data_IF_761526161822
#
_entry.id   IF_761526161822
#
_cell.length_a   1.000
_cell.length_b   1.000
_cell.length_c   1.000
_cell.angle_alpha   90.00
_cell.angle_beta   90.00
_cell.angle_gamma   90.00
#
_symmetry.space_group_name_H-M   'P 1'
#
loop_
_entity.id
_entity.type
_entity.pdbx_description
1 polymer ?
#
# COMPACT_ATOMS: atom_id res chain seq x y z
N UNK A 1 -23.20 11.19 2.81
CA UNK A 1 -22.14 11.85 3.60
C UNK A 1 -20.67 11.59 2.89
N UNK A 2 -20.30 12.99 2.40
CA UNK A 2 -18.60 12.95 1.55
C UNK A 2 -17.81 12.89 1.97
N UNK A 3 -16.68 11.94 1.19
CA UNK A 3 -15.85 11.61 2.22
C UNK A 3 -14.58 13.07 1.47
N UNK A 4 -13.63 12.61 2.23
CA UNK A 4 -12.38 14.29 2.37
C UNK A 4 -11.18 12.95 2.40
N UNK A 5 -10.72 13.85 1.05
CA UNK A 5 -9.36 13.14 0.49
C UNK A 5 -7.84 13.86 0.76
N UNK A 6 -7.11 13.60 0.21
CA UNK A 6 -5.92 14.61 0.23
C UNK A 6 -5.31 14.79 -1.12
N UNK A 7 -5.02 16.24 -1.74
CA UNK A 7 -4.64 15.96 -3.01
C UNK A 7 -3.09 16.28 -3.46
N UNK A 8 -2.42 14.95 -4.24
CA UNK A 8 -1.28 14.98 -3.97
C UNK A 8 -0.53 15.09 -4.95
N UNK A 9 -0.74 16.74 -5.75
CA UNK A 9 -0.07 17.15 -7.44
C UNK A 9 0.21 15.89 -8.26
N UNK A 10 -1.00 15.73 -8.89
CA UNK A 10 -0.44 14.49 -9.93
C UNK A 10 -0.63 13.21 -9.88
N UNK A 11 -0.96 13.09 -8.04
CA UNK A 11 -0.83 11.46 -8.30
C UNK A 11 -2.44 10.87 -7.78
N UNK A 12 -3.64 11.85 -7.93
CA UNK A 12 -5.11 12.11 -7.72
C UNK A 12 -5.06 12.27 -6.32
N UNK A 13 -6.61 12.09 -5.65
CA UNK A 13 -6.70 12.18 -4.48
C UNK A 13 -6.72 11.36 -3.59
N UNK A 14 -5.82 10.91 -2.80
CA UNK A 14 -6.05 9.78 -2.05
C UNK A 14 -6.63 9.78 -0.36
N UNK A 15 -7.23 9.01 -0.11
CA UNK A 15 -7.87 9.22 2.05
C UNK A 15 -6.55 8.39 3.13
N UNK A 16 -5.52 8.54 2.09
CA UNK A 16 -4.30 8.75 3.28
C UNK A 16 -3.09 9.24 2.69
N UNK A 17 -2.68 10.41 3.53
CA UNK A 17 -1.51 10.98 3.40
C UNK A 17 -0.13 10.51 3.65
N UNK A 18 0.28 9.31 3.27
CA UNK A 18 1.58 8.68 3.45
C UNK A 18 2.51 9.28 2.89
N UNK A 19 3.63 9.42 3.39
CA UNK A 19 5.09 9.75 2.98
C UNK A 19 5.76 8.26 2.59
N UNK A 20 6.33 7.72 1.56
CA UNK A 20 6.80 6.42 1.43
C UNK A 20 8.26 6.73 1.22
N UNK A 21 9.07 6.09 2.24
CA UNK A 21 10.20 5.50 1.78
C UNK A 21 10.64 4.07 1.13
N UNK A 22 10.98 3.94 -0.35
CA UNK A 22 10.85 3.39 -1.22
C UNK A 22 12.33 2.49 -0.97
N UNK A 23 12.87 1.70 -0.61
CA UNK A 23 13.93 0.32 -1.16
C UNK A 23 13.88 -0.20 -2.58
N UNK A 24 15.15 0.35 -3.01
CA UNK A 24 15.30 0.01 -4.24
C UNK A 24 15.61 -1.42 -4.47
N UNK A 25 16.14 -1.77 -3.40
CA UNK A 25 17.05 -2.89 -3.21
C UNK A 25 16.81 -3.69 -2.04
N UNK A 26 16.84 -4.69 -1.77
CA UNK A 26 17.02 -5.55 -0.09
C UNK A 26 18.27 -4.85 1.03
N UNK A 27 19.56 -4.58 0.48
CA UNK A 27 20.28 -3.74 1.11
C UNK A 27 19.81 -2.63 1.55
N UNK A 28 18.71 -1.94 1.06
CA UNK A 28 18.67 -0.46 1.09
C UNK A 28 17.72 -0.40 2.45
N UNK A 29 16.85 -1.35 2.41
CA UNK A 29 15.94 -1.95 3.64
C UNK A 29 16.27 -1.28 4.73
N UNK A 30 17.49 -1.50 5.07
CA UNK A 30 17.83 -1.00 6.90
C UNK A 30 17.86 0.20 7.28
N UNK A 31 18.55 0.94 6.27
CA UNK A 31 18.61 2.50 6.11
C UNK A 31 17.40 2.99 5.63
N UNK A 32 16.55 2.55 4.93
CA UNK A 32 15.04 2.99 4.82
C UNK A 32 13.93 3.30 5.76
N UNK A 33 14.04 1.93 6.50
CA UNK A 33 13.39 1.61 7.99
C UNK A 33 13.89 2.50 8.90
N UNK A 34 15.14 2.96 9.27
CA UNK A 34 15.13 3.70 10.41
C UNK A 34 15.38 5.51 9.78
N UNK A 35 14.99 5.72 8.26
CA UNK A 35 14.56 7.22 8.18
C UNK A 35 12.87 6.97 8.13
N UNK A 36 12.47 5.74 7.86
CA UNK A 36 10.52 5.98 7.94
C UNK A 36 10.48 6.42 9.19
N UNK A 37 11.14 5.25 10.51
CA UNK A 37 10.73 5.34 11.54
C UNK A 37 10.90 6.76 12.35
N UNK A 38 12.13 7.48 11.77
CA UNK A 38 12.77 8.79 12.37
C UNK A 38 11.32 10.32 12.24
N UNK A 39 11.16 9.91 10.68
CA UNK A 39 9.99 10.99 10.17
C UNK A 39 8.74 10.55 10.52
N UNK A 40 8.26 9.66 10.95
CA UNK A 40 6.67 8.66 10.74
C UNK A 40 6.25 8.51 9.16
N UNK A 41 6.70 7.92 8.34
CA UNK A 41 6.61 7.59 6.77
C UNK A 41 6.27 6.11 7.16
N UNK A 42 5.77 5.45 6.03
CA UNK A 42 6.01 4.02 5.48
C UNK A 42 7.04 3.37 4.80
N UNK A 43 7.75 2.01 5.04
CA UNK A 43 8.04 1.61 4.76
C UNK A 43 7.49 0.22 4.68
N UNK A 44 8.77 -0.57 3.55
CA UNK A 44 8.70 -2.17 3.62
C UNK A 44 10.05 -2.83 3.51
N UNK A 45 10.01 -3.87 4.04
CA UNK A 45 11.11 -5.15 3.72
C UNK A 45 11.27 -5.13 2.54
N UNK A 46 12.40 -4.72 1.22
CA UNK A 46 12.61 -5.50 0.38
C UNK A 46 12.59 -6.44 0.47
N UNK A 47 12.13 -7.53 -0.58
CA UNK A 47 12.61 -8.88 -0.22
C UNK A 47 13.52 -9.31 -1.21
N UNK A 48 13.64 -8.91 -2.68
CA UNK A 48 14.48 -8.69 -3.41
C UNK A 48 15.78 -8.35 -3.52
N UNK A 49 17.22 -9.24 -3.96
CA UNK A 49 18.10 -8.91 -4.23
C UNK A 49 18.46 -8.59 -5.83
N UNK A 50 19.56 -8.35 -6.24
CA UNK A 50 20.09 -7.98 -7.31
C UNK A 50 19.90 -8.93 -8.23
N UNK A 51 19.74 -10.24 -8.33
CA UNK A 51 19.25 -11.78 -8.59
C UNK A 51 18.19 -11.46 -9.63
N UNK A 52 17.16 -10.33 -9.86
CA UNK A 52 15.79 -10.40 -10.63
C UNK A 52 16.21 -10.36 -11.70
N UNK A 53 15.76 -11.03 -12.91
CA UNK A 53 16.27 -11.39 -14.50
C UNK A 53 15.22 -11.35 -15.11
N UNK A 54 15.28 -11.28 -16.36
CA UNK A 54 14.15 -11.29 -17.30
C UNK A 54 12.70 -10.68 -17.22
N UNK A 55 11.86 -11.13 -17.19
CA UNK A 55 10.21 -10.45 -16.69
C UNK A 55 10.30 -9.57 -15.53
N UNK A 56 10.84 -10.32 -14.98
CA UNK A 56 11.01 -9.49 -12.89
C UNK A 56 11.33 -8.18 -13.17
N UNK A 57 12.51 -7.76 -13.81
CA UNK A 57 12.84 -6.43 -14.09
C UNK A 57 11.80 -5.49 -14.29
N UNK A 58 11.11 -5.72 -15.43
CA UNK A 58 9.91 -4.64 -15.79
C UNK A 58 8.90 -5.13 -14.47
N UNK A 59 8.87 -5.32 -14.23
CA UNK A 59 7.98 -5.98 -13.24
C UNK A 59 7.89 -5.78 -12.44
N UNK A 60 9.00 -5.48 -11.66
CA UNK A 60 9.40 -4.74 -10.02
C UNK A 60 9.79 -3.03 -10.63
N UNK A 61 9.91 -2.70 -11.80
CA UNK A 61 10.54 -1.31 -12.25
C UNK A 61 8.83 -0.43 -12.17
N UNK A 62 7.63 -1.41 -12.81
CA UNK A 62 6.36 -0.91 -12.92
C UNK A 62 5.60 -0.82 -11.67
N UNK A 63 5.91 -2.27 -10.76
CA UNK A 63 5.68 -2.02 -9.37
C UNK A 63 5.70 -0.75 -8.71
N UNK A 64 7.01 -0.65 -8.66
CA UNK A 64 7.42 1.06 -7.73
C UNK A 64 6.65 2.13 -8.55
N UNK A 65 6.55 2.09 -9.34
CA UNK A 65 6.09 3.21 -10.35
C UNK A 65 4.94 3.38 -9.87
N UNK A 66 3.96 2.28 -10.06
CA UNK A 66 2.71 2.14 -9.39
C UNK A 66 2.34 2.66 -8.01
N UNK A 67 3.23 1.99 -6.76
CA UNK A 67 3.47 2.18 -5.99
C UNK A 67 3.82 3.45 -5.69
N UNK A 68 4.68 4.29 -6.11
CA UNK A 68 4.91 5.87 -5.80
C UNK A 68 4.10 7.02 -6.31
N UNK A 69 3.60 6.66 -7.43
CA UNK A 69 2.45 7.22 -7.94
C UNK A 69 0.99 6.86 -7.62
N UNK A 70 1.08 6.16 -6.25
CA UNK A 70 -0.83 5.73 -6.09
C UNK A 70 -1.10 7.07 -5.21
N UNK A 71 -2.62 7.07 -5.58
CA UNK A 71 -3.18 7.86 -4.81
C UNK A 71 -3.18 8.46 -3.14
N UNK A 72 -2.67 7.12 -2.38
CA UNK A 72 -2.28 7.61 -0.67
C UNK A 72 -1.38 8.17 -0.75
N UNK A 73 0.00 8.29 -1.94
CA UNK A 73 1.26 8.62 -1.70
C UNK A 73 1.26 10.39 -1.78
N UNK A 74 1.59 10.76 -0.25
CA UNK A 74 2.09 12.23 -0.68
C UNK A 74 3.57 12.75 -0.84
N UNK A 75 4.64 11.67 -1.07
CA UNK A 75 5.89 11.92 -0.76
C UNK A 75 6.84 11.02 -0.78
N UNK A 76 8.06 10.68 -2.12
CA UNK A 76 8.74 9.37 -2.22
C UNK A 76 10.11 9.73 -1.86
N UNK A 77 10.63 8.65 -1.02
CA UNK A 77 12.23 9.10 -0.90
C UNK A 77 12.79 8.23 -1.17
N UNK A 78 13.29 7.66 -2.33
CA UNK A 78 13.66 6.38 -3.08
C UNK A 78 15.23 6.43 -2.34
N UNK A 79 15.40 5.19 -1.78
CA UNK A 79 16.65 4.81 -0.92
C UNK A 79 17.60 3.48 -2.03
N UNK A 80 18.46 3.75 -2.37
CA UNK A 80 19.23 3.00 -3.79
C UNK A 80 20.72 2.82 -2.69
N UNK A 81 21.01 1.41 -2.94
CA UNK A 81 22.33 0.95 -3.00
C UNK A 81 23.70 1.83 -3.81
N UNK A 82 23.45 1.49 -5.36
CA UNK A 82 24.08 2.29 -6.28
C UNK A 82 24.09 0.64 -7.33
N UNK A 83 24.00 -0.64 -6.83
CA UNK A 83 24.43 -1.50 -7.78
C UNK A 83 23.33 -2.73 -7.91
N UNK A 84 21.86 -2.39 -7.59
CA UNK A 84 20.90 -3.27 -7.80
C UNK A 84 20.47 -3.22 -9.72
N UNK A 85 19.34 -4.00 -9.74
CA UNK A 85 19.05 -4.21 -11.24
C UNK A 85 18.16 -3.19 -11.71
N UNK A 86 17.49 -2.49 -10.32
CA UNK A 86 16.67 -1.40 -10.95
C UNK A 86 17.05 -0.13 -10.23
N UNK A 87 17.38 0.35 -11.12
CA UNK A 87 18.70 1.91 -10.47
C UNK A 87 17.76 3.00 -10.42
N UNK A 88 18.18 3.72 -9.19
CA UNK A 88 17.26 4.45 -8.41
C UNK A 88 17.66 5.82 -9.34
N UNK A 89 18.37 6.01 -10.05
CA UNK A 89 18.24 7.29 -11.31
C UNK A 89 17.65 6.85 -12.40
N UNK A 90 17.37 6.03 -12.55
CA UNK A 90 16.42 5.43 -14.02
C UNK A 90 14.79 5.01 -13.70
N UNK A 91 14.69 5.07 -12.24
CA UNK A 91 13.19 4.84 -11.61
C UNK A 91 12.84 6.14 -11.33
N UNK A 92 13.48 6.76 -10.83
CA UNK A 92 13.14 8.72 -10.65
C UNK A 92 12.57 9.34 -11.58
N UNK A 93 12.92 9.46 -12.96
CA UNK A 93 11.81 10.23 -14.08
C UNK A 93 10.99 9.52 -13.79
N UNK A 94 10.24 7.90 -13.71
CA UNK A 94 9.49 7.43 -14.19
C UNK A 94 8.01 8.15 -12.70
N UNK A 95 8.76 8.62 -12.04
CA UNK A 95 8.00 8.96 -10.48
C UNK A 95 7.92 10.45 -10.67
N UNK A 96 6.73 11.02 -9.98
CA UNK A 96 6.54 12.34 -9.81
C UNK A 96 7.86 13.04 -9.27
N UNK A 97 8.71 13.91 -10.04
CA UNK A 97 9.91 14.27 -9.54
C UNK A 97 9.78 15.51 -8.57
N UNK A 98 8.68 16.18 -8.67
CA UNK A 98 8.46 16.95 -7.90
C UNK A 98 8.33 17.06 -6.22
N UNK A 99 7.30 15.35 -6.28
CA UNK A 99 7.48 15.05 -5.11
C UNK A 99 8.27 13.59 -4.49
N UNK A 100 9.55 14.18 -4.87
CA UNK A 100 10.07 12.48 -5.10
C UNK A 100 11.63 13.07 -4.51
N UNK A 101 12.65 12.22 -4.29
CA UNK A 101 14.17 12.44 -3.79
C UNK A 101 14.38 10.55 -4.04
N UNK A 102 15.92 10.92 -4.26
CA UNK A 102 16.90 10.16 -4.53
C UNK A 102 17.97 10.40 -3.61
N UNK A 103 18.24 8.93 -3.06
CA UNK A 103 19.29 8.69 -2.26
C UNK A 103 20.18 7.58 -2.73
N UNK A 104 21.21 7.77 -2.75
CA UNK A 104 22.28 6.41 -3.30
C UNK A 104 23.20 6.58 -2.40
N UNK A 105 22.81 4.96 -1.56
CA UNK A 105 23.73 5.11 -0.56
C UNK A 105 25.59 4.86 -0.71
N UNK A 106 26.01 4.49 -1.21
CA UNK A 106 27.29 4.07 -1.93
C UNK A 106 27.87 5.30 -2.46
N UNK A 107 27.51 6.74 -2.88
CA UNK A 107 27.38 7.52 -2.72
C UNK A 107 26.93 8.90 -1.69
N UNK A 108 26.30 8.71 -0.56
CA UNK A 108 25.89 9.24 0.25
C UNK A 108 26.78 9.30 1.71
N UNK A 109 27.72 8.73 1.74
CA UNK A 109 28.90 8.29 3.05
C UNK A 109 28.32 7.03 3.66
N UNK A 110 27.65 6.06 2.93
CA UNK A 110 27.18 4.50 3.51
C UNK A 110 26.15 5.25 4.12
N UNK A 111 25.75 4.09 4.92
CA UNK A 111 24.28 3.85 5.55
C UNK A 111 24.29 5.40 6.63
N UNK A 112 25.27 5.83 7.11
CA UNK A 112 25.13 6.92 8.35
C UNK A 112 24.60 8.64 7.40
N UNK A 113 25.52 8.76 6.68
CA UNK A 113 24.93 9.74 5.62
C UNK A 113 24.17 9.62 4.95
N UNK A 114 23.93 8.85 4.34
CA UNK A 114 21.99 8.63 3.89
C UNK A 114 21.52 8.37 4.92
N UNK A 115 21.75 8.33 6.34
CA UNK A 115 20.32 7.80 7.39
C UNK A 115 19.99 10.11 7.69
N UNK A 116 20.99 10.51 7.61
CA UNK A 116 20.82 12.13 8.24
C UNK A 116 20.35 12.47 6.72
N UNK A 117 20.98 12.25 5.50
CA UNK A 117 20.29 12.99 4.44
C UNK A 117 18.85 12.79 3.86
N UNK A 118 18.56 11.44 4.26
CA UNK A 118 17.47 10.81 4.17
C UNK A 118 15.97 11.81 5.18
N UNK A 119 16.65 11.73 6.63
CA UNK A 119 15.78 12.71 7.19
C UNK A 119 15.40 13.75 7.10
N UNK A 120 16.55 14.52 7.03
CA UNK A 120 16.57 16.17 5.82
C UNK A 120 15.37 16.51 5.22
N UNK A 121 15.72 15.34 3.88
CA UNK A 121 14.92 15.66 2.60
C UNK A 121 13.12 14.86 2.70
N UNK A 122 13.23 13.84 3.72
CA UNK A 122 11.89 13.74 3.54
C UNK A 122 11.11 14.53 4.64
N UNK A 123 11.92 15.06 6.16
CA UNK A 123 10.85 16.44 6.19
C UNK A 123 10.69 17.71 5.18
N UNK A 124 11.64 18.06 4.98
CA UNK A 124 12.20 19.02 3.73
C UNK A 124 10.45 18.72 2.46
N UNK A 125 10.60 16.96 1.62
CA UNK A 125 9.58 16.84 1.45
C UNK A 125 7.88 17.54 1.94
N UNK A 126 8.04 16.85 3.31
CA UNK A 126 6.27 17.31 3.94
C UNK A 126 5.91 18.17 4.07
N UNK A 127 7.03 19.35 4.49
CA UNK A 127 7.07 21.11 4.90
C UNK A 127 6.84 21.53 3.81
N UNK A 128 7.20 21.40 2.33
CA UNK A 128 7.07 22.32 1.00
C UNK A 128 6.07 21.82 -0.04
N UNK A 129 5.57 20.25 0.43
CA UNK A 129 4.55 19.78 -0.58
C UNK A 129 3.28 19.36 0.64
N UNK A 130 2.74 20.46 1.57
CA UNK A 130 1.74 19.90 2.29
C UNK A 130 0.10 20.02 1.76
N UNK A 131 -0.16 18.66 2.06
CA UNK A 131 -1.53 17.69 1.36
C UNK A 131 -2.81 18.99 1.42
N UNK A 132 -4.19 19.13 0.12
CA UNK A 132 -4.80 19.78 0.92
C UNK A 132 -6.37 18.97 1.06
N UNK A 133 -6.64 19.31 1.89
CA UNK A 133 -8.06 18.12 2.07
C UNK A 133 -9.81 18.48 1.08
N UNK A 134 -9.49 18.26 0.48
CA UNK A 134 -10.27 17.82 -0.68
C UNK A 134 -11.36 17.25 -0.90
N UNK A 135 -12.29 16.65 -1.32
CA UNK A 135 -13.77 16.17 -1.67
C UNK A 135 -13.16 15.01 -2.67
N UNK A 136 -13.33 13.40 -1.92
CA UNK A 136 -12.99 12.61 -3.50
C UNK A 136 -14.35 12.65 -3.61
N UNK A 137 -14.23 12.54 -5.01
CA UNK A 137 -15.33 12.41 -6.18
C UNK A 137 -15.82 10.85 -6.01
N UNK A 138 -15.33 9.93 -5.96
CA UNK A 138 -15.49 8.80 -6.23
C UNK A 138 -14.39 7.79 -5.79
N UNK A 139 -15.43 7.18 -4.55
CA UNK A 139 -13.98 6.03 -4.20
C UNK A 139 -14.25 4.75 -4.74
N UNK A 140 -13.03 4.62 -5.11
CA UNK A 140 -12.64 3.02 -5.93
C UNK A 140 -12.05 1.97 -4.53
N UNK A 141 -13.18 1.16 -4.13
CA UNK A 141 -12.61 0.52 -3.08
C UNK A 141 -12.61 -1.10 -4.23
N UNK A 142 -11.52 -1.70 -3.65
CA UNK A 142 -10.70 -2.93 -4.10
C UNK A 142 -10.81 -4.39 -3.28
N UNK A 143 -11.75 -5.40 -3.43
CA UNK A 143 -12.63 -6.41 -3.35
C UNK A 143 -11.39 -7.27 -3.26
N UNK A 144 -10.50 -8.13 -2.18
CA UNK A 144 -9.47 -9.06 -2.17
C UNK A 144 -10.51 -10.37 -1.82
N UNK A 145 -10.75 -10.86 -2.45
CA UNK A 145 -11.46 -12.15 -2.30
C UNK A 145 -10.58 -13.69 -1.97
N UNK A 146 -10.14 -14.05 -1.40
CA UNK A 146 -8.97 -15.24 -0.82
C UNK A 146 -9.41 -16.04 -0.78
N UNK A 147 -10.98 -16.19 -0.16
CA UNK A 147 -11.81 -17.59 0.21
C UNK A 147 -12.98 -17.84 -0.77
N UNK A 148 -13.40 -18.63 -0.63
CA UNK A 148 -14.78 -18.82 -1.48
C UNK A 148 -16.18 -18.25 -0.61
N UNK A 149 -16.64 -17.24 -1.70
CA UNK A 149 -18.06 -16.53 -0.67
C UNK A 149 -19.14 -16.40 -1.61
N UNK A 150 -20.36 -16.41 -0.95
CA UNK A 150 -21.28 -16.21 -1.78
C UNK A 150 -22.35 -15.38 -2.37
N UNK A 151 -21.32 -14.34 -1.77
CA UNK A 151 -22.45 -12.69 -1.79
C UNK A 151 -21.55 -11.91 -2.41
N UNK A 152 -20.66 -12.61 -3.23
CA UNK A 152 -19.68 -11.39 -4.17
C UNK A 152 -20.24 -10.23 -4.79
N UNK A 153 -21.12 -11.02 -5.78
CA UNK A 153 -22.05 -10.26 -6.34
C UNK A 153 -23.42 -9.44 -5.47
N UNK A 154 -23.28 -9.24 -4.58
CA UNK A 154 -24.43 -8.82 -3.76
C UNK A 154 -23.78 -7.98 -3.24
N UNK A 155 -22.35 -7.88 -2.48
CA UNK A 155 -22.06 -6.94 -1.98
C UNK A 155 -21.08 -5.92 -3.23
N UNK A 156 -20.73 -6.26 -4.42
CA UNK A 156 -19.97 -5.42 -5.26
C UNK A 156 -21.43 -4.57 -5.96
N UNK A 157 -22.43 -5.14 -6.02
CA UNK A 157 -24.25 -4.36 -6.88
C UNK A 157 -24.13 -3.56 -5.06
N UNK A 158 -23.76 -3.51 -3.81
CA UNK A 158 -24.62 -2.21 -2.71
C UNK A 158 -23.60 -1.32 -2.79
N UNK A 159 -21.71 -2.05 -3.31
CA UNK A 159 -21.19 -1.14 -3.10
C UNK A 159 -21.03 0.04 -3.81
N UNK A 160 -21.50 -0.79 -5.21
CA UNK A 160 -22.16 0.61 -6.34
C UNK A 160 -23.12 1.42 -6.17
N UNK A 161 -24.37 0.72 -5.76
CA UNK A 161 -25.34 1.34 -5.77
C UNK A 161 -24.78 2.47 -4.25
N UNK A 162 -23.99 2.28 -3.87
CA UNK A 162 -23.58 3.75 -2.52
C UNK A 162 -22.44 4.29 -3.30
N UNK A 163 -22.22 4.57 -4.47
CA UNK A 163 -21.83 5.34 -5.58
C UNK A 163 -19.90 5.13 -5.43
N UNK A 164 -19.48 3.83 -5.29
CA UNK A 164 -18.25 3.54 -5.34
C UNK A 164 -17.96 2.78 -6.15
N UNK A 165 -16.99 3.27 -6.96
CA UNK A 165 -16.26 1.98 -7.76
C UNK A 165 -15.69 1.15 -6.95
N UNK A 166 -15.91 -0.39 -7.51
CA UNK A 166 -15.39 -2.05 -7.44
C UNK A 166 -14.80 -2.35 -8.43
N UNK A 167 -13.45 -2.42 -7.93
CA UNK A 167 -12.02 -3.09 -8.31
C UNK A 167 -12.45 -5.07 -7.64
N UNK A 168 -11.85 -5.73 -8.67
CA UNK A 168 -12.34 -7.14 -7.51
C UNK A 168 -10.93 -7.84 -8.09
N UNK A 169 -10.64 -8.48 -6.95
CA UNK A 169 -9.46 -9.77 -7.47
C UNK A 169 -9.71 -10.67 -6.55
N UNK A 170 -9.51 -12.30 -7.00
CA UNK A 170 -10.13 -13.30 -6.56
C UNK A 170 -9.32 -14.21 -6.76
N UNK A 171 -8.23 -14.46 -6.94
CA UNK A 171 -6.97 -15.55 -6.58
C UNK A 171 -7.29 -15.96 -5.19
N UNK A 172 -7.42 -17.27 -5.05
CA UNK A 172 -7.53 -17.71 -4.05
C UNK A 172 -6.04 -18.03 -2.48
N UNK A 173 -6.34 -18.05 -1.62
CA UNK A 173 -5.08 -18.15 -1.20
C UNK A 173 -3.93 -17.21 -0.84
N UNK A 174 -4.68 -16.10 -1.55
CA UNK A 174 -2.82 -14.80 -2.01
C UNK A 174 -3.60 -13.82 -1.85
N UNK A 175 -3.89 -13.23 -0.82
CA UNK A 175 -4.38 -11.86 -0.10
C UNK A 175 -3.37 -10.77 -0.89
N UNK A 176 -2.02 -11.04 -0.33
CA UNK A 176 -0.95 -10.52 -0.59
C UNK A 176 -0.73 -9.91 -2.13
N UNK A 177 -1.26 -11.18 -2.77
CA UNK A 177 -0.92 -10.67 -4.44
C UNK A 177 -2.30 -9.98 -5.00
N UNK A 178 -3.28 -10.19 -4.38
CA UNK A 178 -4.95 -9.57 -4.72
C UNK A 178 -4.49 -8.00 -4.17
N UNK A 179 -4.12 -7.83 -3.28
CA UNK A 179 -3.90 -6.79 -2.60
C UNK A 179 -2.50 -5.94 -3.53
N UNK A 180 -1.76 -6.65 -4.17
CA UNK A 180 -0.32 -5.82 -5.14
C UNK A 180 -1.12 -5.63 -6.67
N UNK A 181 -1.97 -6.43 -6.79
CA UNK A 181 -2.44 -5.37 -7.96
C UNK A 181 -3.54 -4.84 -7.85
N UNK A 182 -4.40 -4.45 -6.73
CA UNK A 182 -5.41 -3.79 -6.41
C UNK A 182 -4.51 -2.39 -6.34
N UNK A 183 -3.53 -2.50 -5.77
CA UNK A 183 -2.72 -0.93 -5.45
C UNK A 183 -2.27 -0.38 -6.96
N UNK A 184 -1.65 -1.41 -7.85
CA UNK A 184 -1.19 -0.98 -8.98
C UNK A 184 -2.74 -0.19 -9.67
N UNK A 185 -3.88 -0.92 -9.34
CA UNK A 185 -5.12 -0.21 -9.96
C UNK A 185 -5.54 1.12 -9.29
N UNK A 186 -4.56 1.23 -8.27
CA UNK A 186 -5.34 2.63 -7.61
C UNK A 186 -6.58 2.91 -6.31
N UNK A 187 -6.80 1.69 -6.19
CA UNK A 187 -8.29 1.56 -5.06
C UNK A 187 -7.54 2.67 -3.93
N UNK A 188 -8.81 2.83 -2.96
CA UNK A 188 -8.37 3.79 -2.01
C UNK A 188 -8.58 3.21 -0.89
N UNK A 189 -9.17 2.20 -0.58
CA UNK A 189 -9.66 1.23 0.45
C UNK A 189 -9.73 0.10 -0.22
N UNK A 190 -9.56 -1.39 0.50
CA UNK A 190 -9.39 -2.26 0.47
C UNK A 190 -10.33 -3.33 1.11
N UNK A 191 -11.42 -3.89 0.98
CA UNK A 191 -12.07 -4.99 1.57
C UNK A 191 -11.66 -6.66 1.53
N UNK A 192 -10.68 -6.91 2.31
CA UNK A 192 -10.67 -8.37 2.29
C UNK A 192 -11.62 -9.14 2.88
N UNK A 193 -12.00 -10.60 2.20
CA UNK A 193 -12.13 -11.72 2.42
C UNK A 193 -10.94 -12.86 2.69
N UNK A 194 -10.04 -12.79 4.08
CA UNK A 194 -9.15 -13.67 3.45
C UNK A 194 -9.27 -15.22 3.48
N UNK A 195 -8.03 -16.22 3.39
CA UNK A 195 -8.73 -17.47 3.14
C UNK A 195 -8.91 -17.82 4.87
N UNK A 196 -9.57 -19.15 4.76
CA UNK A 196 -10.18 -19.28 6.32
C UNK A 196 -9.46 -19.79 7.22
N UNK A 197 -7.69 -20.16 6.69
CA UNK A 197 -6.25 -20.58 7.59
C UNK A 197 -5.60 -19.24 7.42
N UNK A 198 -6.29 -18.21 7.11
CA UNK A 198 -5.38 -17.09 6.63
C UNK A 198 -4.81 -16.26 7.84
N UNK A 199 -4.73 -15.58 8.82
CA UNK A 199 -5.22 -14.14 9.63
C UNK A 199 -5.46 -12.88 8.47
N UNK A 200 -6.17 -11.72 9.67
CA UNK A 200 -6.11 -10.66 8.80
C UNK A 200 -5.11 -10.27 8.33
N UNK A 201 -5.13 -9.81 7.22
CA UNK A 201 -4.13 -8.99 6.03
C UNK A 201 -4.10 -7.88 6.42
N UNK A 202 -2.97 -7.04 5.29
CA UNK A 202 -2.86 -5.61 4.88
C UNK A 202 -1.96 -5.14 4.34
N UNK A 203 -1.73 -3.99 3.89
CA UNK A 203 -1.21 -3.75 3.01
C UNK A 203 -0.90 -2.41 3.62
N UNK A 204 0.61 -1.90 3.80
CA UNK A 204 0.60 -0.52 4.45
C UNK A 204 0.74 0.49 3.67
N UNK A 205 0.14 1.16 2.56
CA UNK A 205 -0.23 2.19 1.67
C UNK A 205 -1.75 2.47 1.80
N UNK A 206 -2.48 1.29 1.67
CA UNK A 206 -3.52 1.16 1.66
C UNK A 206 -5.10 0.20 2.71
N UNK A 207 -5.54 1.65 3.46
CA UNK A 207 -6.54 0.91 4.58
C UNK A 207 -6.99 -0.91 4.10
N UNK A 208 -7.03 -1.80 5.09
CA UNK A 208 -7.85 -2.74 4.73
C UNK A 208 -8.79 -3.15 5.51
N UNK A 209 -9.85 -3.12 5.40
CA UNK A 209 -10.73 -3.79 6.58
C UNK A 209 -11.10 -5.47 6.38
N UNK A 210 -10.78 -6.10 7.12
CA UNK A 210 -10.46 -7.50 6.73
C UNK A 210 -12.33 -8.34 7.64
N UNK A 211 -13.19 -8.82 6.46
CA UNK A 211 -14.01 -9.75 7.13
C UNK A 211 -13.72 -11.01 7.71
N UNK A 212 -13.77 -11.14 8.79
CA UNK A 212 -13.72 -12.97 9.23
C UNK A 212 -14.57 -13.64 9.00
N UNK A 213 -14.37 -15.25 8.56
CA UNK A 213 -15.10 -15.59 8.44
C UNK A 213 -15.56 -16.87 9.87
N UNK A 214 -16.15 -17.86 9.66
CA UNK A 214 -16.51 -18.20 10.95
C UNK A 214 -15.84 -19.66 10.93
N UNK A 215 -14.10 -19.75 10.65
CA UNK A 215 -14.13 -20.71 10.86
C UNK A 215 -13.28 -20.86 11.90
N UNK A 216 -12.21 -22.21 12.66
CA UNK A 216 -11.86 -21.73 13.97
C UNK A 216 -10.70 -20.55 13.77
N UNK A 217 -10.08 -20.74 13.12
CA UNK A 217 -8.51 -19.58 12.99
C UNK A 217 -9.35 -18.38 13.41
N UNK A 218 -10.32 -17.58 12.62
CA UNK A 218 -10.97 -16.56 12.38
C UNK A 218 -11.86 -16.33 13.45
N UNK A 219 -12.20 -17.71 14.26
CA UNK A 219 -12.99 -16.76 15.76
C UNK A 219 -12.24 -16.72 16.83
N UNK A 220 -10.98 -17.56 16.49
CA UNK A 220 -9.64 -17.22 17.66
C UNK A 220 -9.52 -16.17 17.87
N UNK A 221 -9.20 -15.15 16.22
CA UNK A 221 -8.36 -13.86 16.30
C UNK A 221 -9.37 -12.93 15.65
N UNK A 222 -10.85 -13.26 16.11
CA UNK A 222 -12.04 -12.07 16.07
C UNK A 222 -11.54 -10.62 16.44
N UNK A 223 -11.22 -10.44 17.33
CA UNK A 223 -10.96 -9.09 17.97
C UNK A 223 -9.98 -8.43 17.09
N UNK A 224 -9.21 -8.95 16.27
CA UNK A 224 -8.54 -8.62 15.36
C UNK A 224 -8.88 -8.68 13.58
N UNK A 225 -9.87 -8.97 13.28
CA UNK A 225 -11.10 -8.77 12.00
C UNK A 225 -11.64 -7.72 12.81
N UNK A 226 -12.18 -6.91 11.35
CA UNK A 226 -12.73 -5.49 11.52
C UNK A 226 -14.53 -5.67 11.54
N UNK A 227 -14.78 -6.86 11.14
CA UNK A 227 -16.08 -7.23 10.57
C UNK A 227 -16.27 -8.66 11.15
N UNK A 228 -17.80 -9.16 11.46
CA UNK A 228 -18.17 -10.56 11.23
C UNK A 228 -18.42 -10.84 9.72
N UNK A 229 -18.60 -12.33 9.86
CA UNK A 229 -18.74 -13.32 8.51
C UNK A 229 -20.36 -12.78 7.96
N UNK A 230 -21.12 -12.33 9.24
CA UNK A 230 -22.96 -11.97 9.40
C UNK A 230 -22.95 -10.55 9.06
N UNK A 231 -21.71 -9.77 8.64
CA UNK A 231 -22.39 -8.45 8.83
C UNK A 231 -23.34 -8.26 7.74
N UNK A 232 -24.09 -7.07 7.92
CA UNK A 232 -24.92 -6.66 6.69
C UNK A 232 -24.14 -5.62 5.86
N UNK A 233 -24.03 -5.58 4.55
CA UNK A 233 -23.60 -4.48 3.46
C UNK A 233 -24.11 -2.92 4.06
N UNK A 234 -24.79 -2.26 4.74
CA UNK A 234 -25.02 -1.79 5.68
C UNK A 234 -23.73 -1.17 6.24
N UNK A 235 -23.39 -1.97 7.44
CA UNK A 235 -22.74 -2.04 7.71
C UNK A 235 -21.14 -2.09 7.25
N UNK A 236 -20.85 -2.82 6.32
CA UNK A 236 -19.52 -2.44 5.77
C UNK A 236 -19.03 -1.17 5.23
N UNK A 237 -20.71 -0.56 3.95
CA UNK A 237 -20.57 0.68 3.78
C UNK A 237 -19.85 1.43 4.75
N UNK A 238 -20.72 1.20 5.64
CA UNK A 238 -20.66 2.12 6.93
C UNK A 238 -19.11 2.30 7.32
N UNK A 239 -18.41 1.56 7.29
CA UNK A 239 -17.23 1.12 8.16
C UNK A 239 -16.50 1.93 6.49
N UNK A 240 -16.53 1.22 6.14
CA UNK A 240 -15.63 2.01 4.32
C UNK A 240 -16.14 3.57 4.15
N UNK A 241 -17.00 4.31 4.47
CA UNK A 241 -16.96 6.09 4.57
C UNK A 241 -16.30 6.17 6.35
N UNK A 242 -16.59 5.70 7.14
CA UNK A 242 -15.48 5.76 8.13
C UNK A 242 -14.01 5.79 8.05
N UNK A 243 -14.08 5.03 7.86
CA UNK A 243 -11.96 4.29 7.33
C UNK A 243 -11.70 5.82 6.59
N UNK A 244 -12.77 5.67 4.99
CA UNK A 244 -11.82 6.44 4.15
C UNK A 244 -11.83 7.67 4.75
N UNK A 245 -12.90 8.26 5.82
CA UNK A 245 -12.82 9.56 6.36
C UNK A 245 -11.80 9.23 7.62
N UNK A 246 -10.28 8.36 7.31
CA UNK A 246 -9.51 8.23 8.56
C UNK A 246 -9.69 8.05 9.75
N UNK A 247 -10.71 7.05 10.05
CA UNK A 247 -10.65 6.11 11.26
C UNK A 247 -9.55 5.01 10.44
N UNK A 248 -8.86 4.72 11.42
CA UNK A 248 -7.78 3.15 11.13
C UNK A 248 -9.04 2.38 11.10
N UNK A 249 -8.40 1.21 10.17
CA UNK A 249 -8.87 -0.03 10.17
C UNK A 249 -8.12 -1.03 11.08
N UNK A 250 -8.60 -2.27 12.09
CA UNK A 250 -7.68 -3.28 12.45
C UNK A 250 -6.49 -3.47 12.08
N UNK A 251 -6.28 -3.82 10.98
CA UNK A 251 -4.91 -3.88 10.11
C UNK A 251 -3.94 -2.46 10.14
N UNK A 252 -4.44 -1.34 10.08
CA UNK A 252 -3.79 0.01 10.42
C UNK A 252 -2.74 0.08 12.00
N UNK A 253 -4.09 -0.23 12.70
CA UNK A 253 -3.78 0.44 14.19
C UNK A 253 -2.53 -0.78 14.47
N UNK A 254 -3.03 -2.31 14.28
CA UNK A 254 -2.00 -3.40 14.56
C UNK A 254 -0.49 -3.36 13.90
N UNK A 255 -0.49 -2.57 12.67
CA UNK A 255 0.58 -2.58 11.58
C UNK A 255 0.50 -3.54 10.84
N UNK A 256 -0.17 -4.73 10.61
CA UNK A 256 -0.48 -6.18 9.57
C UNK A 256 0.10 -5.48 8.10
N UNK A 257 0.75 -6.40 7.57
CA UNK A 257 0.60 -6.62 5.89
C UNK A 257 2.20 -5.98 5.51
N UNK A 258 2.93 -6.33 4.75
CA UNK A 258 3.69 -6.32 4.14
C UNK A 258 3.92 -5.58 2.29
N UNK A 259 4.27 -4.58 1.76
CA UNK A 259 4.33 -4.69 0.14
C UNK A 259 5.53 -5.11 -0.15
N UNK A 260 5.16 -6.58 -1.22
CA UNK A 260 5.36 -7.60 -1.68
C UNK A 260 5.52 -7.01 -3.19
N UNK A 261 6.97 -6.91 -3.53
CA UNK A 261 7.26 -6.88 -5.00
C UNK A 261 7.05 -8.06 -5.55
N UNK A 262 6.41 -7.84 -6.41
CA UNK A 262 6.10 -8.94 -7.40
C UNK A 262 7.59 -9.43 -8.25
N UNK A 263 7.20 -11.28 -7.83
CA UNK A 263 8.70 -12.39 -8.53
C UNK A 263 7.69 -13.11 -9.41
N UNK A 264 8.04 -13.73 -11.03
CA UNK A 264 7.72 -14.48 -11.84
C UNK A 264 8.49 -15.70 -11.26
N UNK A 265 9.77 -15.01 -11.21
CA UNK A 265 11.10 -16.29 -11.34
C UNK A 265 11.31 -16.44 -10.04
N UNK A 266 11.37 -17.54 -9.42
CA UNK A 266 11.69 -18.03 -8.12
C UNK A 266 13.55 -18.71 -8.83
N UNK A 267 14.19 -17.97 -8.51
CA UNK A 267 15.99 -18.65 -8.53
C UNK A 267 15.78 -19.61 -7.53
N UNK A 268 16.22 -20.96 -8.46
CA UNK A 268 16.71 -22.18 -7.96
C UNK A 268 17.62 -22.41 -7.09
#
# INVERSE_FOLDING_TARGET
>A
MSITGFAHKGRGVGVRDHQLILPSVVCSTHVSRKIANAVGAITFAHQNGCGIIGIDVPGVDNFFIELANHPNVQSVLVVSLGCETIQGPELLPKINQELSRLLVIQESGGATGTFESGVKDAKWLRENYLSQKVKVEKLVVGLDIARSISNTADIKAALTTAGFEVVIQETAAASEHNMAKLMGQKVHIILSYPDENQPPSGFPLIPVINIASTSPLHQALISEFDLAESASNSEIIDLIKKVANGEKSKAEISGIGEIVAPRAVRSV
#
